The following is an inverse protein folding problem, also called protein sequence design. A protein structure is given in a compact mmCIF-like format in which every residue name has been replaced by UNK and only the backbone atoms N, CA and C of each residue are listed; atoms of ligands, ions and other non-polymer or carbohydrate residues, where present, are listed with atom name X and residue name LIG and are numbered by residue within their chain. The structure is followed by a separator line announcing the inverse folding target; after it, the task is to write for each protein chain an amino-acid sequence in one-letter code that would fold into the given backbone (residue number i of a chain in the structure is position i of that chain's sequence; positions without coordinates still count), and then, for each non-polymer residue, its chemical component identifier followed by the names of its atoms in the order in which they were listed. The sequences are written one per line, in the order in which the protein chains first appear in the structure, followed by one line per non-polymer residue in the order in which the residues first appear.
data_IF_373433904324
#
_entry.id   IF_373433904324
#
_cell.length_a   1.000
_cell.length_b   1.000
_cell.length_c   1.000
_cell.angle_alpha   90.00
_cell.angle_beta   90.00
_cell.angle_gamma   90.00
#
_symmetry.space_group_name_H-M   'P 1'
#
loop_
_entity.id
_entity.type
_entity.pdbx_description
1 polymer ?
#
# COMPACT_ATOMS: atom_id res chain seq x y z
N UNK A 1 12.54 -2.60 31.27
CA UNK A 1 12.86 -3.16 30.43
C UNK A 1 12.81 -4.76 29.97
N UNK A 2 13.29 -5.65 30.53
CA UNK A 2 12.84 -7.12 30.45
C UNK A 2 11.36 -7.70 30.07
N UNK A 3 10.72 -6.91 31.00
CA UNK A 3 9.05 -7.26 30.72
C UNK A 3 8.34 -6.70 29.34
N UNK A 4 8.69 -5.62 29.33
CA UNK A 4 8.92 -4.80 28.12
C UNK A 4 8.84 -5.52 26.65
N UNK A 5 9.95 -5.78 26.53
CA UNK A 5 10.75 -6.62 25.63
C UNK A 5 10.07 -8.04 25.26
N UNK A 6 10.21 -8.62 26.27
CA UNK A 6 8.88 -9.65 26.27
C UNK A 6 7.80 -9.59 25.66
N UNK A 7 6.72 -8.82 26.61
CA UNK A 7 5.25 -8.19 25.78
C UNK A 7 5.83 -7.96 24.01
N UNK A 8 6.19 -6.97 23.74
CA UNK A 8 6.75 -6.67 22.33
C UNK A 8 6.95 -7.75 21.42
N UNK A 9 7.81 -8.66 21.94
CA UNK A 9 8.17 -9.92 21.29
C UNK A 9 6.79 -10.79 21.25
N UNK A 10 5.88 -11.32 22.18
CA UNK A 10 4.81 -11.65 22.02
C UNK A 10 3.93 -11.07 21.10
N UNK A 11 3.43 -9.91 21.14
CA UNK A 11 2.80 -9.27 20.27
C UNK A 11 3.20 -9.60 18.57
N UNK A 12 4.61 -9.30 18.15
CA UNK A 12 5.45 -9.12 17.24
C UNK A 12 4.80 -11.00 16.93
N UNK A 13 5.16 -11.81 17.32
CA UNK A 13 5.04 -13.20 16.94
C UNK A 13 3.52 -13.61 16.85
N UNK A 14 2.42 -13.09 17.84
CA UNK A 14 0.52 -13.17 17.30
C UNK A 14 0.71 -12.36 15.57
N UNK A 15 1.29 -11.10 15.79
CA UNK A 15 0.63 -10.75 14.11
C UNK A 15 1.61 -11.33 13.13
N UNK A 16 3.17 -11.80 13.09
CA UNK A 16 3.92 -12.72 12.33
C UNK A 16 2.84 -13.85 11.81
N UNK A 17 2.44 -14.47 12.63
CA UNK A 17 1.61 -15.48 12.49
C UNK A 17 0.38 -15.46 12.06
N UNK A 18 -0.83 -14.61 12.45
CA UNK A 18 -1.54 -14.26 11.76
C UNK A 18 -1.26 -13.59 9.99
N UNK A 19 -0.68 -12.86 9.89
CA UNK A 19 0.20 -12.96 8.54
C UNK A 19 0.08 -13.89 7.70
N UNK A 20 0.75 -14.62 8.09
CA UNK A 20 1.13 -16.07 7.62
C UNK A 20 -0.44 -16.64 7.42
N UNK A 21 -1.01 -16.77 8.55
CA UNK A 21 -2.24 -17.70 8.41
C UNK A 21 -3.66 -17.01 7.42
N UNK A 22 -3.46 -15.44 7.95
CA UNK A 22 -4.17 -14.80 6.87
C UNK A 22 -3.74 -15.04 5.12
N UNK A 23 -2.54 -15.01 4.91
CA UNK A 23 -2.56 -15.07 3.39
C UNK A 23 -3.03 -16.46 2.66
N UNK A 24 -2.51 -17.27 3.54
CA UNK A 24 -2.88 -18.77 3.23
C UNK A 24 -3.70 -19.10 3.22
N UNK A 25 -4.65 -19.16 4.18
CA UNK A 25 -6.04 -19.00 4.48
C UNK A 25 -7.27 -18.35 4.33
N UNK A 26 -7.01 -17.00 4.26
CA UNK A 26 -7.95 -15.64 4.74
C UNK A 26 -8.65 -15.88 5.63
N UNK A 27 -8.90 -14.09 5.85
CA UNK A 27 -9.27 -13.74 7.79
C UNK A 27 -10.91 -14.83 7.82
N UNK A 28 -11.75 -15.44 7.04
CA UNK A 28 -12.85 -15.63 7.22
C UNK A 28 -12.66 -17.04 7.85
N UNK A 29 -11.98 -17.92 6.89
CA UNK A 29 -11.36 -19.46 7.63
C UNK A 29 -10.51 -19.06 8.65
N UNK A 30 -9.37 -18.19 8.59
CA UNK A 30 -8.66 -18.03 10.25
C UNK A 30 -9.36 -18.24 11.86
N UNK A 31 -9.11 -19.32 12.47
CA UNK A 31 -10.23 -19.29 13.38
C UNK A 31 -8.62 -18.32 14.88
N UNK A 32 -9.55 -17.52 15.57
CA UNK A 32 -8.38 -17.31 16.75
C UNK A 32 -7.31 -18.06 17.27
N UNK A 33 -7.97 -19.52 17.65
CA UNK A 33 -7.57 -20.49 18.79
C UNK A 33 -6.21 -20.94 17.57
N UNK A 34 -6.87 -21.52 15.81
CA UNK A 34 -5.44 -21.55 15.30
C UNK A 34 -4.19 -20.38 15.30
N UNK A 35 -4.14 -19.64 15.26
CA UNK A 35 -3.57 -18.09 15.73
C UNK A 35 -2.88 -18.04 16.97
N UNK A 36 -3.39 -18.66 17.92
CA UNK A 36 -2.81 -19.32 19.56
C UNK A 36 -1.97 -20.15 19.58
N UNK A 37 -2.23 -21.39 18.92
CA UNK A 37 -1.81 -22.75 18.36
C UNK A 37 -0.77 -22.02 18.04
N UNK A 38 -0.27 -21.78 16.66
CA UNK A 38 0.77 -21.34 15.95
C UNK A 38 1.62 -20.64 16.42
N UNK A 39 1.23 -19.86 16.74
CA UNK A 39 1.95 -18.65 17.74
C UNK A 39 2.22 -19.03 18.92
N UNK A 40 2.39 -20.16 19.56
CA UNK A 40 2.76 -21.01 20.79
C UNK A 40 2.09 -20.28 22.13
N UNK A 41 1.02 -18.86 22.17
CA UNK A 41 0.88 -18.19 22.76
C UNK A 41 -0.73 -18.58 23.59
N UNK A 42 -0.69 -18.68 25.10
CA UNK A 42 -1.62 -18.66 25.63
C UNK A 42 -2.90 -17.47 25.24
N UNK A 43 -4.38 -18.35 25.80
CA UNK A 43 -5.19 -17.65 25.38
C UNK A 43 -5.24 -15.92 26.47
N UNK A 44 -4.58 -15.85 27.54
CA UNK A 44 -4.71 -14.65 28.28
C UNK A 44 -3.49 -14.06 27.86
N UNK A 45 -2.53 -14.62 27.34
CA UNK A 45 -1.59 -13.65 26.61
C UNK A 45 -1.75 -13.11 25.55
N UNK A 46 -2.58 -13.56 24.95
CA UNK A 46 -3.53 -13.34 23.54
C UNK A 46 -3.81 -11.86 24.08
N UNK A 47 -4.93 -12.07 24.89
CA UNK A 47 -5.90 -11.13 25.46
C UNK A 47 -5.14 -9.77 26.25
N UNK A 48 -3.69 -9.55 26.52
CA UNK A 48 -3.01 -8.76 27.28
C UNK A 48 -2.81 -7.42 26.09
N UNK A 49 -2.85 -8.43 24.81
CA UNK A 49 -1.94 -7.58 23.47
C UNK A 49 -3.34 -7.35 22.71
N UNK A 50 -4.62 -7.78 22.24
CA UNK A 50 -5.26 -7.93 21.40
C UNK A 50 -6.90 -8.36 22.15
N UNK A 51 -7.96 -7.48 21.90
CA UNK A 51 -9.23 -7.60 22.32
C UNK A 51 -9.97 -9.00 21.24
N UNK A 52 -9.26 -8.96 20.13
CA UNK A 52 -9.91 -10.00 19.05
C UNK A 52 -9.08 -10.41 18.04
N UNK A 53 -9.77 -11.31 17.14
CA UNK A 53 -8.70 -11.51 15.84
C UNK A 53 -9.00 -10.10 14.71
N UNK A 54 -9.93 -9.70 15.21
CA UNK A 54 -10.53 -8.80 14.48
C UNK A 54 -9.71 -6.86 14.71
N UNK A 55 -8.96 -7.14 15.93
CA UNK A 55 -8.06 -6.42 16.55
C UNK A 55 -6.18 -6.32 15.96
N UNK A 56 -6.17 -7.38 15.60
CA UNK A 56 -4.97 -8.13 14.69
C UNK A 56 -5.16 -8.01 13.53
N UNK A 57 -6.35 -7.77 13.19
CA UNK A 57 -6.05 -7.46 11.76
C UNK A 57 -6.11 -6.41 11.38
N UNK A 58 -6.90 -5.58 12.28
CA UNK A 58 -6.69 -3.92 12.36
C UNK A 58 -5.21 -3.15 12.29
N UNK A 59 -4.64 -4.30 13.29
CA UNK A 59 -3.03 -3.88 13.49
C UNK A 59 -2.33 -4.03 12.66
N UNK A 60 -2.80 -5.25 11.50
CA UNK A 60 -1.64 -5.62 9.96
C UNK A 60 -1.90 -4.34 9.07
N UNK A 61 -3.46 -3.89 9.28
CA UNK A 61 -3.77 -3.02 8.23
C UNK A 61 -2.97 -1.44 8.58
N UNK A 62 -2.94 -1.08 10.17
CA UNK A 62 -2.47 -0.07 10.60
C UNK A 62 -1.09 0.08 10.09
N UNK A 63 -0.44 -1.30 10.40
CA UNK A 63 1.18 -0.89 10.26
C UNK A 63 1.48 -1.18 8.50
N UNK A 64 0.45 -1.71 7.71
CA UNK A 64 0.52 -1.24 6.17
C UNK A 64 0.01 0.05 5.90
N UNK A 65 -1.01 0.99 6.29
CA UNK A 65 -0.72 2.21 6.82
C UNK A 65 0.66 2.90 6.62
N UNK A 66 0.97 2.97 7.61
CA UNK A 66 2.18 3.41 8.06
C UNK A 66 3.40 2.97 7.35
N UNK A 67 3.95 2.03 6.72
CA UNK A 67 4.40 1.52 5.82
C UNK A 67 4.41 2.55 4.19
N UNK A 68 3.20 2.39 3.75
CA UNK A 68 2.91 3.18 2.72
C UNK A 68 2.99 4.93 3.09
N UNK A 69 2.57 5.35 4.32
CA UNK A 69 3.10 7.10 4.48
C UNK A 69 4.86 6.75 4.66
N UNK A 70 5.62 6.43 5.26
CA UNK A 70 6.62 6.39 5.37
C UNK A 70 7.15 6.62 4.04
N UNK A 71 7.15 5.47 3.05
CA UNK A 71 7.58 5.41 1.56
C UNK A 71 7.19 6.50 0.61
N UNK A 72 6.11 7.01 1.21
CA UNK A 72 5.27 8.30 0.37
C UNK A 72 6.09 9.57 0.79
N UNK A 73 6.27 9.75 2.17
CA UNK A 73 6.95 10.74 2.57
C UNK A 73 8.74 10.96 2.19
N UNK A 74 9.07 9.71 2.23
CA UNK A 74 10.71 9.41 1.90
C UNK A 74 10.84 9.99 0.71
N UNK A 75 9.72 9.93 -0.50
CA UNK A 75 9.99 9.80 -1.70
C UNK A 75 9.53 11.81 -2.21
N UNK A 76 8.71 12.14 -1.46
CA UNK A 76 8.31 13.34 -1.63
C UNK A 76 8.98 14.40 -1.31
N UNK A 77 9.99 13.99 0.05
CA UNK A 77 10.99 14.39 0.49
C UNK A 77 12.43 14.53 -0.45
N UNK A 78 12.72 13.83 -1.61
CA UNK A 78 13.44 13.80 -2.58
C UNK A 78 12.90 15.11 -3.28
N UNK A 79 13.87 16.05 -3.65
CA UNK A 79 14.19 16.84 -4.21
C UNK A 79 14.14 16.93 -5.93
N UNK A 80 13.55 16.03 -6.28
CA UNK A 80 13.17 15.82 -7.94
C UNK A 80 11.41 16.20 -7.85
N UNK A 81 10.90 16.69 -9.33
CA UNK A 81 10.10 17.19 -9.14
C UNK A 81 8.86 16.48 -8.83
N UNK A 82 7.63 17.23 -8.54
CA UNK A 82 6.29 16.26 -7.88
C UNK A 82 5.87 15.10 -8.70
N UNK A 83 5.44 15.40 -9.97
CA UNK A 83 4.76 14.52 -10.63
C UNK A 83 5.98 13.36 -10.74
N UNK A 84 7.24 13.24 -10.61
CA UNK A 84 8.47 12.12 -10.82
C UNK A 84 7.90 11.36 -9.49
N UNK A 85 7.82 12.00 -8.58
CA UNK A 85 7.96 11.52 -6.55
C UNK A 85 6.58 11.04 -7.10
N UNK A 86 5.59 11.20 -7.51
CA UNK A 86 3.97 10.15 -7.15
C UNK A 86 4.54 9.07 -8.50
N UNK A 87 4.88 9.34 -9.46
CA UNK A 87 5.03 8.31 -10.38
C UNK A 87 5.82 7.41 -9.59
N UNK A 88 7.30 7.79 -9.09
CA UNK A 88 7.75 7.01 -7.89
C UNK A 88 7.21 6.03 -7.12
N UNK A 89 6.51 6.81 -6.10
CA UNK A 89 5.61 6.45 -5.01
C UNK A 89 4.47 5.12 -5.80
N UNK A 90 3.79 5.14 -7.28
CA UNK A 90 2.58 4.48 -7.06
C UNK A 90 3.64 2.86 -7.62
N UNK A 91 4.78 3.08 -8.11
CA UNK A 91 5.80 1.78 -8.52
C UNK A 91 6.23 1.40 -7.10
N UNK A 92 6.51 2.48 -6.35
CA UNK A 92 7.21 1.33 -5.03
C UNK A 92 5.87 0.93 -4.00
N UNK A 93 4.68 1.70 -4.00
CA UNK A 93 4.01 0.99 -3.56
C UNK A 93 3.50 -0.49 -4.28
N UNK A 94 3.46 -0.68 -5.41
CA UNK A 94 2.99 -1.77 -6.70
C UNK A 94 4.20 -3.53 -5.71
N UNK A 95 5.71 -2.53 -6.04
CA UNK A 95 6.94 -3.27 -5.87
C UNK A 95 6.62 -3.68 -4.31
N UNK A 96 6.49 -2.93 -2.97
CA UNK A 96 6.24 -3.00 -1.82
C UNK A 96 5.24 -4.25 -1.45
N UNK A 97 3.36 -3.59 -2.34
CA UNK A 97 2.62 -5.21 -2.41
C UNK A 97 3.06 -6.33 -2.91
N UNK A 98 3.87 -6.17 -3.96
CA UNK A 98 4.54 -7.96 -4.03
C UNK A 98 5.82 -8.42 -3.40
N UNK A 99 6.34 -7.28 -2.64
CA UNK A 99 7.53 -8.19 -2.10
C UNK A 99 7.23 -8.58 -0.36
N UNK A 100 6.60 -7.77 0.06
CA UNK A 100 6.34 -8.16 1.73
C UNK A 100 5.00 -8.65 1.98
N UNK A 101 4.90 -9.35 2.30
CA UNK A 101 3.92 -9.96 2.63
C UNK A 101 2.96 -9.37 3.97
N UNK A 102 3.53 -8.33 4.85
CA UNK A 102 2.64 -7.74 5.70
C UNK A 102 2.08 -6.93 4.84
N UNK A 103 2.43 -6.31 4.16
CA UNK A 103 1.90 -5.23 3.28
C UNK A 103 0.73 -6.06 2.40
N UNK A 104 1.04 -7.14 1.52
CA UNK A 104 -0.04 -7.86 0.93
C UNK A 104 -1.10 -8.55 1.95
N UNK A 105 -0.65 -9.18 3.10
CA UNK A 105 -1.99 -8.82 4.00
C UNK A 105 -2.58 -7.87 4.64
N UNK A 106 -2.07 -6.94 5.09
CA UNK A 106 -3.19 -5.46 5.03
C UNK A 106 -3.66 -5.25 4.19
N UNK A 107 -3.46 -5.15 2.97
CA UNK A 107 -3.99 -5.02 1.54
C UNK A 107 -4.89 -6.25 1.65
N UNK A 108 -4.73 -7.03 1.25
CA UNK A 108 -5.84 -8.13 1.47
C UNK A 108 -7.33 -8.26 2.87
N UNK A 109 -6.44 -8.04 3.84
CA UNK A 109 -7.54 -8.03 5.07
C UNK A 109 -8.28 -6.93 5.27
N UNK A 110 -8.11 -5.31 4.49
CA UNK A 110 -8.39 -4.25 4.41
C UNK A 110 -9.85 -4.28 3.28
N UNK A 111 -9.88 -5.15 2.05
CA UNK A 111 -10.82 -5.78 1.54
C UNK A 111 -11.35 -6.93 1.79
N UNK A 112 -11.01 -8.01 2.93
CA UNK A 112 -11.97 -8.98 3.17
C UNK A 112 -12.73 -8.13 4.28
N UNK A 113 -12.64 -7.20 5.13
CA UNK A 113 -13.28 -6.42 6.43
C UNK A 113 -14.02 -5.79 5.71
N UNK A 114 -14.31 -5.23 4.29
CA UNK A 114 -15.49 -4.21 3.85
C UNK A 114 -17.00 -4.68 3.85
N UNK A 115 -17.22 -5.94 3.75
CA UNK A 115 -18.51 -6.47 4.74
C UNK A 115 -18.27 -7.04 5.82
N UNK A 116 -17.71 -6.81 6.62
CA UNK A 116 -17.73 -7.54 7.97
C UNK A 116 -17.42 -6.86 8.98
N UNK A 117 -17.10 -5.08 8.79
CA UNK A 117 -16.36 -4.34 9.87
C UNK A 117 -16.70 -2.86 9.11
N UNK A 118 -16.79 -2.07 9.79
CA UNK A 118 -16.23 -0.77 9.51
C UNK A 118 -15.03 -0.32 9.55
N UNK A 119 -13.97 -1.39 9.44
CA UNK A 119 -12.25 -1.43 9.84
C UNK A 119 -11.72 -1.31 8.47
N UNK A 120 -12.39 -2.16 7.45
CA UNK A 120 -12.30 -2.33 6.04
C UNK A 120 -12.75 -0.92 5.48
N UNK A 121 -13.80 -0.50 5.08
CA UNK A 121 -13.77 0.73 4.34
C UNK A 121 -13.10 2.01 4.91
N UNK A 122 -12.65 2.20 6.63
CA UNK A 122 -12.36 3.41 6.81
C UNK A 122 -10.57 2.98 6.79
N UNK A 123 -9.82 1.50 6.21
CA UNK A 123 -8.58 1.75 5.89
C UNK A 123 -8.66 2.36 4.57
N UNK A 124 -9.44 2.24 3.74
CA UNK A 124 -9.61 2.94 1.75
C UNK A 124 -9.35 4.32 1.98
N UNK A 125 -10.61 4.49 3.38
CA UNK A 125 -10.67 6.20 3.27
C UNK A 125 -9.13 7.08 3.56
N UNK A 126 -8.69 5.93 4.63
CA UNK A 126 -7.07 6.83 5.39
C UNK A 126 -6.45 7.20 4.10
N UNK A 127 -6.09 5.67 3.26
CA UNK A 127 -5.42 5.70 2.54
C UNK A 127 -5.48 6.92 1.51
N UNK A 128 -6.91 6.87 0.64
CA UNK A 128 -7.43 7.57 -0.13
C UNK A 128 -6.79 8.85 0.37
N UNK A 129 -7.35 9.39 1.43
CA UNK A 129 -6.87 10.95 1.80
C UNK A 129 -5.74 11.19 1.94
N UNK A 130 -4.80 10.01 2.60
CA UNK A 130 -3.39 9.89 2.55
C UNK A 130 -2.74 10.44 1.16
N UNK A 131 -2.77 9.91 0.19
CA UNK A 131 -2.43 9.60 -1.21
C UNK A 131 -3.25 11.24 -1.95
N UNK A 132 -4.45 11.14 -2.19
CA UNK A 132 -5.03 12.52 -2.33
C UNK A 132 -4.25 13.82 -2.03
N UNK A 133 -4.45 13.69 -0.50
CA UNK A 133 -3.73 15.26 0.13
C UNK A 133 -2.65 15.18 -0.49
N UNK A 134 -1.81 13.86 -0.51
CA UNK A 134 0.03 14.15 -0.85
C UNK A 134 0.10 14.39 -2.53
N UNK A 135 -0.90 13.98 -3.33
CA UNK A 135 -1.07 14.84 -4.62
C UNK A 135 -1.21 16.04 -4.61
N UNK A 136 -2.26 16.84 -4.36
CA UNK A 136 -2.67 17.92 -3.82
C UNK A 136 -2.05 18.89 -3.07
N UNK A 137 -1.02 18.55 -2.66
CA UNK A 137 0.17 19.10 -2.22
C UNK A 137 1.04 19.68 -2.87
N UNK A 138 2.00 18.64 -3.60
CA UNK A 138 2.90 18.39 -4.55
C UNK A 138 2.60 19.00 -5.90
N UNK A 139 1.60 18.81 -6.36
CA UNK A 139 1.15 19.37 -7.87
C UNK A 139 0.82 20.88 -7.81
N UNK A 140 -0.13 21.39 -6.56
CA UNK A 140 -0.68 22.31 -7.03
C UNK A 140 -1.65 22.83 -8.40
N UNK A 141 -2.15 24.36 -8.16
CA UNK A 141 -3.02 23.98 -9.36
C UNK A 141 -2.22 24.09 -10.84
N UNK A 142 -0.86 24.99 -10.64
CA UNK A 142 -0.24 25.57 -11.61
C UNK A 142 0.66 24.01 -12.08
N UNK A 143 0.83 22.97 -11.69
CA UNK A 143 1.53 21.83 -12.12
C UNK A 143 1.13 20.86 -12.94
N UNK A 144 -0.21 21.33 -12.85
CA UNK A 144 -0.68 20.37 -14.16
C UNK A 144 -1.16 20.83 -15.72
N UNK A 145 -1.71 20.17 -16.47
CA UNK A 145 -1.68 20.79 -17.73
C UNK A 145 -3.43 21.06 -18.02
N UNK A 146 -3.71 22.04 -18.50
CA UNK A 146 -5.00 23.08 -18.69
C UNK A 146 -5.75 23.26 -17.26
N UNK A 147 -7.57 23.18 -17.18
CA UNK A 147 -7.86 23.57 -16.01
C UNK A 147 -8.02 22.00 -15.09
N UNK A 148 -7.72 21.19 -14.69
CA UNK A 148 -7.63 19.77 -14.36
C UNK A 148 -7.51 20.62 -12.60
N UNK A 149 -8.43 19.89 -12.06
CA UNK A 149 -8.45 19.73 -10.21
C UNK A 149 -7.17 18.77 -9.75
N UNK A 150 -6.61 19.32 -9.22
CA UNK A 150 -5.65 18.23 -8.39
C UNK A 150 -6.44 17.26 -8.32
N UNK A 151 -7.45 17.53 -6.91
CA UNK A 151 -8.03 15.99 -6.57
C UNK A 151 -8.44 15.32 -7.54
N UNK A 152 -9.23 15.47 -8.33
CA UNK A 152 -9.66 14.47 -9.43
C UNK A 152 -8.36 13.82 -10.12
N UNK A 153 -7.48 14.64 -10.36
CA UNK A 153 -6.16 13.48 -11.08
C UNK A 153 -5.59 12.92 -9.63
N UNK A 154 -5.55 13.16 -8.20
CA UNK A 154 -5.22 12.81 -7.17
C UNK A 154 -5.82 11.09 -7.36
N UNK A 155 -7.33 11.22 -7.00
CA UNK A 155 -7.90 10.35 -6.97
C UNK A 155 -7.88 9.13 -8.43
N UNK A 156 -7.91 9.94 -9.17
CA UNK A 156 -7.61 8.93 -10.69
C UNK A 156 -6.73 7.64 -10.30
N UNK A 157 -5.43 8.74 -10.13
CA UNK A 157 -4.48 8.00 -10.23
C UNK A 157 -4.35 6.93 -8.98
N UNK A 158 -4.87 7.27 -7.82
CA UNK A 158 -5.48 6.26 -6.68
C UNK A 158 -6.08 5.35 -7.20
N UNK A 159 -7.26 5.55 -7.99
CA UNK A 159 -8.05 4.30 -8.07
C UNK A 159 -7.66 3.69 -9.17
N UNK A 160 -6.94 3.91 -9.97
CA UNK A 160 -5.96 3.23 -11.60
C UNK A 160 -4.91 2.43 -10.55
N UNK A 161 -4.06 2.82 -9.53
CA UNK A 161 -3.05 2.35 -9.07
C UNK A 161 -3.64 1.15 -7.95
N UNK A 162 -4.74 1.22 -7.28
CA UNK A 162 -5.63 0.20 -6.10
C UNK A 162 -5.82 -0.75 -7.47
N UNK A 163 -6.73 -0.65 -8.68
CA UNK A 163 -7.55 -1.39 -9.43
C UNK A 163 -6.68 -2.13 -10.26
N UNK A 164 -5.32 -1.48 -10.80
CA UNK A 164 -4.23 -1.84 -10.94
C UNK A 164 -3.38 -3.34 -10.32
N UNK A 165 -3.56 -3.03 -8.85
CA UNK A 165 -2.87 -4.08 -8.45
C UNK A 165 -4.11 -5.87 -7.95
N UNK A 166 -5.21 -4.94 -8.12
CA UNK A 166 -6.63 -6.09 -7.59
C UNK A 166 -6.49 -6.65 -8.73
N UNK A 167 -6.42 -6.29 -10.19
CA UNK A 167 -6.66 -7.11 -11.50
C UNK A 167 -5.81 -7.60 -11.63
N UNK A 168 -4.24 -7.48 -11.32
CA UNK A 168 -2.59 -8.43 -11.59
C UNK A 168 -2.94 -9.05 -10.52
N UNK A 169 -3.48 -9.00 -9.20
CA UNK A 169 -3.37 -10.34 -8.22
C UNK A 169 -4.36 -11.41 -8.77
N UNK A 170 -5.55 -10.98 -9.54
CA UNK A 170 -6.77 -11.80 -10.14
C UNK A 170 -6.63 -12.37 -11.12
N UNK A 171 -5.43 -12.00 -11.91
CA UNK A 171 -5.05 -12.56 -13.23
C UNK A 171 -3.47 -12.91 -13.38
N UNK A 172 -2.90 -13.02 -12.27
CA UNK A 172 -1.57 -13.04 -12.37
C UNK A 172 -0.63 -12.50 -13.12
N UNK A 173 -0.56 -11.25 -13.61
CA UNK A 173 -0.16 -10.80 -14.83
C UNK A 173 0.42 -9.52 -14.23
N UNK A 174 1.35 -9.05 -14.66
CA UNK A 174 2.87 -7.94 -14.09
C UNK A 174 2.20 -6.32 -13.97
N UNK A 175 1.98 -6.24 -12.69
CA UNK A 175 1.25 -5.14 -11.91
C UNK A 175 2.41 -3.46 -12.28
N UNK A 176 3.47 -4.17 -12.26
CA UNK A 176 4.63 -3.03 -12.92
C UNK A 176 4.17 -2.37 -14.41
N UNK A 177 4.46 -3.47 -15.37
CA UNK A 177 3.90 -3.41 -16.92
C UNK A 177 2.78 -2.93 -16.79
N UNK A 178 1.69 -3.25 -15.78
CA UNK A 178 0.11 -2.61 -16.23
C UNK A 178 0.06 -0.96 -15.84
N UNK A 179 1.08 -0.70 -14.51
CA UNK A 179 0.90 0.73 -14.27
C UNK A 179 2.05 1.32 -15.05
N UNK A 180 3.01 0.88 -16.00
CA UNK A 180 3.29 1.80 -16.71
C UNK A 180 2.47 1.78 -18.18
N UNK A 181 1.79 1.16 -18.27
CA UNK A 181 0.50 1.49 -19.62
C UNK A 181 0.14 2.76 -19.18
N UNK A 182 -0.39 2.76 -17.96
CA UNK A 182 -1.59 3.40 -17.19
C UNK A 182 -1.09 4.62 -16.90
N UNK A 183 -0.17 5.08 -16.54
CA UNK A 183 0.49 6.13 -16.59
C UNK A 183 1.13 6.86 -18.16
N UNK A 184 1.20 5.62 -18.86
CA UNK A 184 1.50 5.89 -20.64
C UNK A 184 0.00 7.52 -21.09
N UNK A 185 -1.00 7.03 -20.63
CA UNK A 185 -2.39 7.18 -20.71
C UNK A 185 -2.38 8.18 -19.92
N UNK A 186 -2.38 8.58 -18.96
CA UNK A 186 -2.72 9.46 -17.74
C UNK A 186 -1.77 11.41 -17.96
N UNK A 187 -0.72 10.54 -18.27
CA UNK A 187 0.58 11.72 -18.93
C UNK A 187 -0.30 12.35 -20.24
N UNK A 188 -1.05 11.38 -20.80
CA UNK A 188 -1.91 12.49 -21.99
C UNK A 188 -2.89 13.46 -21.88
N UNK A 189 -3.10 13.43 -20.30
CA UNK A 189 -4.37 14.18 -19.95
C UNK A 189 -3.62 14.93 -19.11
N UNK A 190 -2.44 14.95 -18.44
CA UNK A 190 -2.06 15.43 -16.93
C UNK A 190 -1.47 16.46 -17.10
N UNK A 191 -0.26 16.55 -18.31
CA UNK A 191 1.27 16.94 -18.65
C UNK A 191 0.58 18.16 -19.87
N UNK A 192 1.76 19.31 -19.86
CA UNK A 192 1.85 19.88 -21.10
C UNK A 192 2.15 18.68 -22.14
N UNK A 193 1.62 19.69 -23.05
CA UNK A 193 2.39 18.61 -24.89
C UNK A 193 3.29 18.88 -24.88
N UNK A 194 4.03 20.05 -24.71
CA UNK A 194 5.52 19.72 -24.65
C UNK A 194 6.66 19.06 -23.71
N UNK A 195 5.64 18.62 -22.69
CA UNK A 195 6.38 17.76 -21.37
C UNK A 195 6.23 16.78 -21.21
N UNK A 196 5.28 15.96 -22.34
CA UNK A 196 4.61 14.36 -22.64
C UNK A 196 5.65 13.52 -22.88
N UNK A 197 6.94 13.97 -23.43
CA UNK A 197 8.04 13.06 -24.06
C UNK A 197 8.78 12.73 -23.15
N UNK A 198 9.28 13.48 -22.12
CA UNK A 198 10.00 13.71 -21.15
C UNK A 198 9.42 12.95 -20.23
N UNK A 199 8.24 13.04 -19.57
CA UNK A 199 8.02 11.68 -18.24
C UNK A 199 7.35 10.39 -19.17
N UNK A 200 7.32 10.57 -20.50
CA UNK A 200 6.62 8.65 -21.18
C UNK A 200 8.59 8.01 -20.90
N UNK A 201 9.39 8.66 -21.09
CA UNK A 201 10.59 7.92 -20.98
C UNK A 201 10.91 8.06 -19.50
N UNK A 202 10.85 8.64 -18.73
CA UNK A 202 10.76 8.71 -17.37
C UNK A 202 9.88 7.65 -16.64
N UNK A 203 8.58 7.44 -17.24
CA UNK A 203 8.08 6.21 -16.71
C UNK A 203 8.98 5.05 -17.17
N UNK A 204 8.98 5.10 -18.18
CA UNK A 204 9.82 3.68 -18.73
C UNK A 204 11.43 3.61 -17.84
N UNK A 205 12.03 4.41 -17.97
CA UNK A 205 13.41 4.33 -16.57
C UNK A 205 12.63 3.94 -15.07
N UNK A 206 11.55 4.24 -15.19
CA UNK A 206 11.47 3.77 -13.89
C UNK A 206 10.67 2.40 -13.68
N UNK A 207 10.47 2.22 -14.33
CA UNK A 207 9.44 0.51 -14.67
C UNK A 207 11.14 -0.14 -14.80
N UNK A 208 11.94 0.36 -15.96
CA UNK A 208 12.99 -1.06 -15.67
C UNK A 208 13.67 -0.39 -14.04
N UNK A 209 14.02 0.16 -13.45
CA UNK A 209 14.78 0.50 -12.72
C UNK A 209 14.00 -0.80 -11.66
N UNK A 210 12.36 -0.82 -11.16
CA UNK A 210 12.12 -1.79 -10.09
C UNK A 210 11.85 -3.35 -11.06
N UNK A 211 11.98 -3.23 -12.09
CA UNK A 211 12.43 -4.74 -12.62
C UNK A 211 13.59 -5.54 -12.33
N UNK A 212 14.75 -4.07 -12.45
CA UNK A 212 16.33 -4.65 -12.25
C UNK A 212 16.87 -4.62 -10.79
N UNK A 213 15.95 -4.11 -10.01
CA UNK A 213 16.18 -3.74 -8.27
C UNK A 213 15.31 -3.27 -7.99
N UNK A 214 13.97 -4.43 -7.30
CA UNK A 214 13.44 -4.20 -6.04
C UNK A 214 13.74 -2.97 -4.84
N UNK A 215 12.42 -2.54 -4.77
CA UNK A 215 12.22 -2.10 -3.20
C UNK A 215 13.21 -2.28 -1.92
N UNK A 216 12.80 -3.92 -1.99
CA UNK A 216 13.43 -4.27 -0.77
C UNK A 216 14.66 -4.72 -0.79
N UNK A 217 15.71 -4.09 -2.22
CA UNK A 217 16.97 -4.46 -1.88
C UNK A 217 17.45 -2.64 -2.01
N UNK A 218 16.95 -1.75 -2.02
CA UNK A 218 17.39 -0.10 -1.67
C UNK A 218 17.11 0.04 -0.40
#
# INVERSE_FOLDING_TARGET
MARQARAEATRKKIIDTAVELFIDLGYGETGLAEILQRADVTKGAFYYHFDSKEAVAAAIIDSTFHTFAEVSTAIIESSSPALENIIRATFAVADLTGTDRTIAAGKMLAQSLTQVSDRGPKAFLDWTALFVGQVCEALGRDGLGGDLNPEDVGETIWVTTLGSHLLSDAIGDDVLARLARIWRVLLGAIVRQESLPYFRDFVARTHQAYADTPITAQ
#
